data_IF_038990236820
#
_entry.id   IF_038990236820
#
_cell.length_a   1.000
_cell.length_b   1.000
_cell.length_c   1.000
_cell.angle_alpha   90.00
_cell.angle_beta   90.00
_cell.angle_gamma   90.00
#
_symmetry.space_group_name_H-M   'P 1'
#
loop_
_entity.id
_entity.type
_entity.pdbx_description
1 polymer ?
#
# COMPACT_ATOMS: atom_id res chain seq x y z
N UNK A 1 31.67 11.02 -14.72
CA UNK A 1 30.46 11.38 -14.37
C UNK A 1 30.08 10.37 -13.09
N UNK A 2 29.98 10.81 -12.02
CA UNK A 2 29.95 9.81 -11.07
C UNK A 2 28.34 9.49 -10.48
N UNK A 3 27.99 8.67 -11.12
CA UNK A 3 26.48 7.79 -10.38
C UNK A 3 25.97 8.43 -8.87
N UNK A 4 24.98 8.72 -9.00
CA UNK A 4 24.28 8.82 -7.42
C UNK A 4 23.99 7.08 -7.00
N UNK A 5 25.35 7.31 -5.99
CA UNK A 5 25.31 5.89 -5.67
C UNK A 5 24.23 6.40 -3.89
N UNK A 6 24.30 5.01 -3.58
CA UNK A 6 23.80 5.69 -1.86
C UNK A 6 24.38 6.12 -1.24
N UNK A 7 25.79 6.26 -1.34
CA UNK A 7 26.94 6.29 -0.39
C UNK A 7 26.96 8.07 -0.76
N UNK A 8 26.57 8.29 -1.71
CA UNK A 8 27.00 9.91 -2.11
C UNK A 8 25.67 10.31 -1.58
N UNK A 9 24.44 9.69 -1.88
CA UNK A 9 23.31 10.28 -1.66
C UNK A 9 22.89 10.38 -0.26
N UNK A 10 23.54 9.64 0.68
CA UNK A 10 24.07 9.92 2.04
C UNK A 10 25.08 11.03 2.31
N UNK A 11 25.64 11.04 1.97
CA UNK A 11 26.94 12.42 1.95
C UNK A 11 26.21 14.04 1.68
N UNK A 12 25.36 13.99 0.47
CA UNK A 12 24.60 15.17 0.29
C UNK A 12 23.58 15.29 1.39
N UNK A 13 22.59 13.98 1.25
CA UNK A 13 21.46 14.21 2.54
C UNK A 13 22.17 14.85 4.12
N UNK A 14 23.19 14.42 4.19
CA UNK A 14 23.75 14.92 5.63
C UNK A 14 24.49 16.46 5.66
N UNK A 15 24.18 17.08 4.31
CA UNK A 15 24.95 18.80 3.68
C UNK A 15 23.63 19.11 4.27
N UNK A 16 22.22 18.98 4.26
CA UNK A 16 20.86 19.61 4.37
C UNK A 16 20.83 20.08 6.13
N UNK A 17 20.14 21.15 6.04
CA UNK A 17 19.50 20.90 7.22
C UNK A 17 18.68 20.00 8.00
N UNK A 18 18.79 20.16 9.51
CA UNK A 18 17.44 19.25 10.01
C UNK A 18 15.92 19.53 9.56
N UNK A 19 15.69 20.39 9.13
CA UNK A 19 14.15 20.96 8.69
C UNK A 19 13.86 20.97 7.19
N UNK A 20 15.05 20.93 6.80
CA UNK A 20 14.88 20.46 4.88
C UNK A 20 14.73 18.56 5.17
N UNK A 21 15.73 18.04 5.84
CA UNK A 21 15.46 16.70 5.60
C UNK A 21 14.48 16.24 6.22
N UNK A 22 13.77 17.24 7.36
CA UNK A 22 12.12 16.91 7.65
C UNK A 22 11.01 16.98 6.57
N UNK A 23 11.60 18.30 5.90
CA UNK A 23 10.70 18.21 4.53
C UNK A 23 10.58 17.10 3.70
N UNK A 24 11.78 16.54 3.37
CA UNK A 24 12.25 15.49 2.35
C UNK A 24 11.63 14.72 3.02
N UNK A 25 11.89 13.76 4.19
CA UNK A 25 10.96 12.26 4.73
C UNK A 25 9.63 12.76 5.07
N UNK A 26 9.14 13.97 4.80
CA UNK A 26 7.24 14.65 4.93
C UNK A 26 6.77 14.07 3.50
N UNK A 27 7.72 14.45 2.46
CA UNK A 27 7.63 13.90 1.24
C UNK A 27 7.20 12.76 0.78
N UNK A 28 7.98 11.98 1.38
CA UNK A 28 7.99 10.34 1.41
C UNK A 28 7.04 9.78 2.37
N UNK A 29 6.36 10.77 2.97
CA UNK A 29 5.56 10.27 4.16
C UNK A 29 6.30 9.34 5.53
N UNK A 30 7.33 9.64 5.35
CA UNK A 30 8.42 9.47 6.53
C UNK A 30 8.12 9.99 7.57
N UNK A 31 8.52 9.47 9.04
CA UNK A 31 7.90 10.16 10.73
C UNK A 31 9.24 11.20 10.08
N UNK A 32 8.76 12.49 10.85
CA UNK A 32 10.19 13.34 10.60
C UNK A 32 10.42 14.10 12.26
N UNK A 33 10.42 13.14 13.09
CA UNK A 33 11.09 12.86 14.33
C UNK A 33 12.22 12.11 14.55
N UNK A 34 13.20 12.68 15.43
CA UNK A 34 14.43 12.26 15.21
C UNK A 34 15.96 13.10 15.57
N UNK A 35 16.62 12.59 15.26
CA UNK A 35 18.09 12.63 14.92
C UNK A 35 17.90 13.00 13.43
N UNK A 36 19.45 13.86 13.36
CA UNK A 36 19.53 14.48 11.42
C UNK A 36 19.96 12.51 11.22
N UNK A 37 20.67 12.28 11.83
CA UNK A 37 20.98 11.03 11.06
C UNK A 37 20.34 9.70 11.04
N UNK A 38 19.06 10.27 11.85
CA UNK A 38 17.73 9.00 12.11
C UNK A 38 16.93 9.55 10.43
N UNK A 39 17.37 10.72 10.19
CA UNK A 39 16.29 11.29 8.84
C UNK A 39 16.88 11.06 7.64
N UNK A 40 18.52 11.12 7.44
CA UNK A 40 19.02 10.75 6.24
C UNK A 40 18.96 9.14 6.41
N UNK A 41 19.18 8.47 7.45
CA UNK A 41 19.12 6.96 7.17
C UNK A 41 17.68 6.65 7.12
N UNK A 42 16.58 7.11 7.18
CA UNK A 42 15.36 6.64 6.79
C UNK A 42 15.10 7.21 5.25
N UNK A 43 15.29 8.25 5.29
CA UNK A 43 15.50 8.71 4.02
C UNK A 43 15.84 7.53 2.58
N UNK A 44 17.07 7.24 2.92
CA UNK A 44 17.70 6.39 2.19
C UNK A 44 17.50 5.17 2.05
N UNK A 45 16.93 4.39 3.12
CA UNK A 45 16.28 3.31 3.08
C UNK A 45 14.71 2.85 2.34
N UNK A 46 13.86 4.22 2.29
CA UNK A 46 12.69 4.24 1.99
C UNK A 46 12.62 5.18 0.40
N UNK A 47 13.50 5.85 0.46
CA UNK A 47 13.15 6.48 -0.93
C UNK A 47 13.89 5.69 -2.12
N UNK A 48 13.44 6.05 -3.45
CA UNK A 48 13.99 5.77 -4.15
C UNK A 48 14.93 6.70 -5.15
N UNK A 49 16.34 6.03 -5.25
CA UNK A 49 17.39 7.35 -5.65
C UNK A 49 16.88 8.03 -7.00
N UNK A 50 16.45 7.59 -7.96
CA UNK A 50 15.37 8.21 -8.79
C UNK A 50 14.86 9.42 -8.49
N UNK A 51 14.19 9.53 -7.44
CA UNK A 51 13.71 10.63 -6.90
C UNK A 51 14.46 11.46 -5.72
N UNK A 52 15.13 11.02 -5.15
CA UNK A 52 16.31 12.01 -4.68
C UNK A 52 17.08 12.66 -5.34
N UNK A 53 17.21 12.31 -6.46
CA UNK A 53 18.08 12.87 -7.59
C UNK A 53 16.96 14.22 -8.34
N UNK A 54 15.83 14.05 -8.17
CA UNK A 54 15.14 15.15 -8.35
C UNK A 54 14.89 16.22 -7.38
N UNK A 55 14.57 15.81 -5.85
CA UNK A 55 14.00 16.40 -4.65
C UNK A 55 16.07 17.38 -4.23
N UNK A 56 16.98 16.68 -4.74
CA UNK A 56 18.23 17.37 -4.52
C UNK A 56 18.41 18.24 -5.68
N UNK A 57 17.69 18.44 -6.93
CA UNK A 57 18.54 19.22 -7.83
C UNK A 57 19.27 18.78 -8.79
N UNK A 58 19.97 17.63 -8.56
CA UNK A 58 20.79 17.22 -9.16
C UNK A 58 20.21 16.97 -10.58
N UNK A 59 20.70 17.71 -11.66
CA UNK A 59 20.35 17.80 -12.92
C UNK A 59 20.88 16.13 -13.86
N UNK A 60 19.67 15.46 -14.28
CA UNK A 60 19.84 14.06 -14.72
C UNK A 60 19.75 14.73 -16.78
N UNK A 61 20.88 14.56 -17.18
CA UNK A 61 21.31 14.50 -18.20
C UNK A 61 21.51 13.29 -19.19
N UNK A 62 20.70 13.14 -20.80
CA UNK A 62 20.31 12.24 -21.34
C UNK A 62 20.95 11.36 -22.30
N UNK A 63 20.87 10.74 -22.19
CA UNK A 63 20.80 9.34 -23.32
C UNK A 63 21.83 9.60 -24.74
N UNK A 64 22.55 8.39 -25.36
CA UNK A 64 22.32 7.43 -26.91
C UNK A 64 22.69 6.14 -26.24
N UNK A 65 22.11 5.31 -26.30
CA UNK A 65 21.84 4.49 -27.78
C UNK A 65 23.02 3.61 -28.05
N UNK A 66 22.72 2.50 -28.02
CA UNK A 66 23.02 0.59 -29.12
C UNK A 66 22.46 -0.05 -28.25
N UNK A 67 21.56 -0.85 -28.54
CA UNK A 67 20.97 -1.87 -29.10
C UNK A 67 20.82 -2.93 -28.97
N UNK A 68 19.65 -3.95 -27.80
CA UNK A 68 19.05 -4.56 -29.11
C UNK A 68 17.60 -4.36 -28.98
N UNK A 69 16.43 -4.49 -30.18
CA UNK A 69 15.25 -4.54 -30.54
C UNK A 69 15.00 -5.63 -31.09
N UNK A 70 13.59 -6.10 -31.30
CA UNK A 70 12.28 -5.87 -30.82
C UNK A 70 11.49 -6.72 -30.18
N UNK A 71 10.39 -6.62 -29.49
CA UNK A 71 8.94 -6.31 -28.99
C UNK A 71 8.46 -6.56 -28.28
N UNK A 72 7.33 -5.72 -27.85
CA UNK A 72 6.52 -5.32 -28.03
C UNK A 72 5.84 -3.67 -27.64
N UNK A 73 5.67 -2.51 -27.88
CA UNK A 73 5.31 -1.89 -27.14
C UNK A 73 4.62 -1.47 -26.12
N UNK A 74 4.55 -0.86 -24.77
CA UNK A 74 4.19 0.41 -24.29
C UNK A 74 2.84 0.54 -23.39
N UNK A 75 2.77 1.06 -22.32
CA UNK A 75 2.22 2.42 -22.06
C UNK A 75 2.53 2.89 -21.03
N UNK A 76 2.88 4.19 -20.59
CA UNK A 76 2.92 4.53 -19.18
C UNK A 76 1.54 4.86 -19.11
N UNK A 77 1.01 3.86 -17.97
CA UNK A 77 -0.17 4.14 -17.33
C UNK A 77 -0.02 5.20 -16.11
N UNK A 78 -1.25 5.99 -15.83
CA UNK A 78 -1.64 7.14 -14.87
C UNK A 78 -1.47 6.15 -13.11
N UNK A 79 -0.85 6.04 -12.03
CA UNK A 79 -0.27 5.75 -11.10
C UNK A 79 -2.21 5.24 -10.68
N UNK A 80 -3.16 5.79 -10.77
CA UNK A 80 -5.10 6.10 -10.66
C UNK A 80 -4.92 4.96 -11.39
N UNK A 81 -5.03 4.64 -12.59
CA UNK A 81 -5.57 3.47 -13.71
C UNK A 81 -4.94 2.33 -13.23
N UNK A 82 -3.75 2.08 -12.85
CA UNK A 82 -3.07 0.43 -11.84
C UNK A 82 -4.01 0.72 -10.97
N UNK A 83 -3.89 1.62 -9.97
CA UNK A 83 -4.90 1.45 -8.13
C UNK A 83 -6.34 0.85 -8.99
N UNK A 84 -6.76 1.25 -9.72
CA UNK A 84 -8.34 0.96 -10.04
C UNK A 84 -8.67 -0.27 -10.27
N UNK A 85 -7.38 -0.53 -12.04
CA UNK A 85 -7.76 -1.94 -12.30
C UNK A 85 -6.82 -3.17 -10.77
N UNK A 86 -5.96 -3.22 -10.09
CA UNK A 86 -5.52 -3.35 -9.00
C UNK A 86 -7.10 -4.20 -8.43
N UNK A 87 -7.85 -2.83 -7.38
CA UNK A 87 -9.08 -2.87 -7.11
C UNK A 87 -9.54 -3.83 -7.99
N UNK A 88 -10.42 -3.64 -8.79
CA UNK A 88 -11.35 -4.62 -9.81
C UNK A 88 -10.78 -6.04 -9.48
N UNK A 89 -10.00 -5.99 -9.79
CA UNK A 89 -8.59 -7.76 -9.79
C UNK A 89 -9.30 -8.40 -8.38
N UNK A 90 -8.73 -7.45 -7.53
CA UNK A 90 -8.68 -8.18 -5.85
C UNK A 90 -10.33 -7.90 -5.60
N UNK A 91 -11.28 -7.62 -5.79
CA UNK A 91 -12.80 -7.75 -5.57
C UNK A 91 -13.11 -8.79 -6.22
N UNK A 92 -12.92 -8.98 -7.54
CA UNK A 92 -13.33 -10.17 -8.49
C UNK A 92 -12.73 -11.65 -7.73
N UNK A 93 -11.45 -11.66 -7.63
CA UNK A 93 -10.60 -12.55 -6.73
C UNK A 93 -11.75 -12.87 -5.51
N UNK A 94 -11.76 -12.39 -4.86
CA UNK A 94 -12.41 -12.00 -3.23
C UNK A 94 -13.61 -12.77 -3.16
N UNK A 95 -14.48 -12.24 -4.21
CA UNK A 95 -16.15 -12.47 -4.42
C UNK A 95 -16.32 -13.80 -5.08
N UNK A 96 -14.88 -14.49 -5.71
CA UNK A 96 -15.21 -15.92 -6.31
C UNK A 96 -14.58 -17.14 -5.51
N UNK A 97 -13.85 -16.53 -3.96
CA UNK A 97 -12.92 -17.17 -3.28
C UNK A 97 -14.48 -18.01 -2.21
N UNK A 98 -14.06 -19.49 -1.96
CA UNK A 98 -14.26 -20.12 -0.98
C UNK A 98 -13.31 -20.61 0.30
N UNK A 99 -13.49 -19.24 0.93
CA UNK A 99 -12.08 -19.39 2.47
C UNK A 99 -12.18 -20.84 2.86
N UNK A 100 -11.14 -21.41 3.85
CA UNK A 100 -11.34 -22.34 4.72
C UNK A 100 -12.43 -22.04 5.74
N UNK A 101 -12.47 -22.65 6.50
CA UNK A 101 -12.98 -22.45 8.06
C UNK A 101 -12.02 -21.92 9.13
N UNK A 102 -11.89 -20.38 8.88
CA UNK A 102 -11.46 -19.42 9.65
C UNK A 102 -11.95 -19.62 11.25
N UNK A 103 -11.22 -19.37 12.32
CA UNK A 103 -11.22 -19.01 14.00
C UNK A 103 -11.32 -17.75 14.21
N UNK A 104 -10.31 -16.75 13.88
CA UNK A 104 -10.31 -15.67 14.05
C UNK A 104 -10.14 -14.77 12.99
N UNK A 105 -9.47 -13.27 13.17
CA UNK A 105 -9.62 -12.04 11.88
C UNK A 105 -7.92 -12.60 11.59
N UNK A 106 -7.20 -12.99 12.15
CA UNK A 106 -5.28 -13.32 12.03
C UNK A 106 -5.81 -14.18 11.07
N UNK A 107 -6.08 -15.43 11.05
CA UNK A 107 -6.13 -16.90 10.50
C UNK A 107 -6.88 -16.51 8.65
N UNK A 108 -7.95 -15.35 9.15
CA UNK A 108 -8.57 -14.87 7.85
C UNK A 108 -7.09 -13.88 7.05
N UNK A 109 -6.60 -13.06 7.90
CA UNK A 109 -5.64 -12.34 7.00
C UNK A 109 -4.61 -13.19 6.62
N UNK A 110 -4.02 -14.08 7.47
CA UNK A 110 -3.24 -15.19 6.54
C UNK A 110 -3.39 -15.31 5.51
N UNK A 111 -4.91 -15.98 5.36
CA UNK A 111 -5.14 -16.44 4.16
C UNK A 111 -5.45 -15.48 2.79
N UNK A 112 -6.08 -14.59 3.43
CA UNK A 112 -5.87 -13.74 2.38
C UNK A 112 -4.77 -13.38 1.86
N UNK A 113 -4.24 -12.95 2.73
CA UNK A 113 -2.41 -12.54 2.19
C UNK A 113 -1.96 -13.16 1.42
N UNK A 114 -1.50 -14.55 2.04
CA UNK A 114 -0.89 -15.97 0.71
C UNK A 114 -1.57 -15.79 -0.48
N UNK A 115 -2.99 -15.48 -0.48
CA UNK A 115 -3.82 -15.41 -1.51
C UNK A 115 -3.48 -14.49 -3.13
N UNK A 116 -3.55 -13.24 -2.25
CA UNK A 116 -2.95 -11.91 -2.76
C UNK A 116 -1.62 -11.95 -3.55
N UNK A 117 -0.68 -12.28 -2.39
CA UNK A 117 0.66 -12.57 -2.82
C UNK A 117 1.10 -13.64 -4.00
N UNK A 118 0.20 -14.85 -4.24
CA UNK A 118 -0.06 -15.57 -5.24
C UNK A 118 -0.31 -15.06 -6.48
N UNK A 119 -1.44 -14.32 -6.56
CA UNK A 119 -2.02 -13.51 -7.44
C UNK A 119 -1.03 -12.65 -8.25
N UNK A 120 -0.32 -12.11 -7.13
CA UNK A 120 0.41 -10.78 -7.97
C UNK A 120 1.79 -10.78 -7.56
N UNK A 121 2.36 -12.11 -7.53
CA UNK A 121 3.60 -12.31 -7.42
C UNK A 121 4.71 -12.41 -8.79
N UNK A 122 3.89 -12.76 -10.01
CA UNK A 122 4.18 -12.78 -11.02
C UNK A 122 4.78 -11.37 -11.61
N UNK A 123 3.39 -10.21 -11.67
CA UNK A 123 3.48 -9.20 -11.97
C UNK A 123 4.28 -8.27 -11.13
N UNK A 124 5.45 -8.65 -9.96
CA UNK A 124 6.22 -7.97 -9.11
C UNK A 124 5.17 -6.96 -8.52
N UNK A 125 4.48 -7.30 -8.40
CA UNK A 125 3.24 -6.06 -7.55
C UNK A 125 3.58 -6.37 -6.00
N UNK A 126 3.89 -5.66 -5.39
CA UNK A 126 3.90 -5.64 -3.99
C UNK A 126 2.65 -5.89 -2.99
N UNK A 127 2.63 -7.06 -1.85
CA UNK A 127 1.29 -7.34 -1.12
C UNK A 127 2.15 -7.39 0.25
N UNK A 128 1.97 -6.29 1.05
CA UNK A 128 2.13 -5.80 2.77
C UNK A 128 1.19 -6.77 3.70
N UNK A 129 1.57 -7.19 4.60
CA UNK A 129 0.75 -6.95 5.65
C UNK A 129 1.02 -5.49 6.60
N UNK A 130 0.29 -5.08 7.28
CA UNK A 130 0.62 -3.82 8.16
C UNK A 130 0.27 -4.09 9.54
N UNK A 131 -0.47 -5.39 9.89
CA UNK A 131 -0.78 -5.74 11.39
C UNK A 131 0.13 -5.80 11.58
N UNK A 132 1.37 -7.08 11.13
CA UNK A 132 2.32 -8.12 11.73
C UNK A 132 3.19 -6.80 12.40
N UNK A 133 3.01 -5.62 11.92
CA UNK A 133 4.26 -4.52 12.39
C UNK A 133 3.39 -2.95 13.42
N UNK A 134 3.98 -3.21 15.07
CA UNK A 134 3.70 -2.10 15.43
C UNK A 134 2.71 -1.90 16.35
N UNK A 135 2.57 -2.19 17.33
CA UNK A 135 2.29 -1.98 19.00
C UNK A 135 2.95 -1.10 19.10
N UNK A 136 2.78 0.42 18.76
CA UNK A 136 3.48 1.71 19.19
C UNK A 136 2.92 3.18 17.74
N UNK A 137 1.79 3.50 18.21
CA UNK A 137 1.31 4.82 17.44
C UNK A 137 -0.01 4.63 17.18
N UNK A 138 -0.51 5.65 18.21
CA UNK A 138 -2.20 6.45 16.89
C UNK A 138 -2.27 6.28 16.19
N UNK A 139 -1.92 5.41 14.90
CA UNK A 139 -2.70 5.19 13.69
C UNK A 139 -3.02 3.75 12.69
N UNK A 140 -4.34 3.34 12.91
CA UNK A 140 -4.83 2.72 12.47
C UNK A 140 -4.86 2.40 11.52
N UNK A 141 -3.77 1.09 11.20
CA UNK A 141 -3.38 0.88 9.92
C UNK A 141 -4.33 0.04 9.18
N UNK A 142 -4.34 -0.56 7.75
CA UNK A 142 -5.53 -1.21 7.21
C UNK A 142 -4.74 -2.55 7.09
N UNK A 143 -5.34 -4.22 7.13
CA UNK A 143 -4.70 -5.09 7.21
C UNK A 143 -3.49 -5.54 5.97
N UNK A 144 -4.05 -5.56 4.94
CA UNK A 144 -3.35 -5.65 3.65
C UNK A 144 -3.20 -4.79 2.52
N UNK A 145 -2.05 -3.98 2.64
CA UNK A 145 -1.81 -3.18 1.05
C UNK A 145 -1.13 -4.20 0.00
N UNK A 146 -1.93 -3.08 -1.49
CA UNK A 146 -1.71 -3.88 -2.49
C UNK A 146 -1.33 -3.10 -3.56
N UNK A 147 0.02 -3.09 -3.83
CA UNK A 147 0.75 -2.18 -4.95
C UNK A 147 0.77 -0.59 -4.47
N UNK A 148 1.02 -0.36 -3.07
CA UNK A 148 1.36 1.05 -2.20
C UNK A 148 -0.11 1.79 -2.09
N UNK A 149 -1.21 1.12 -3.09
CA UNK A 149 -2.69 1.76 -3.58
C UNK A 149 -3.74 1.24 -3.33
N UNK A 150 -4.28 -0.03 -2.82
CA UNK A 150 -5.14 -0.72 -2.57
C UNK A 150 -5.16 -0.93 -0.65
N UNK A 151 -5.89 -0.72 -0.50
CA UNK A 151 -6.14 -1.22 1.06
C UNK A 151 -6.94 -2.53 1.06
N UNK A 152 -7.14 -3.32 2.25
CA UNK A 152 -7.82 -4.46 2.13
C UNK A 152 -7.70 -4.46 3.85
N UNK A 153 -9.33 -4.21 3.72
CA UNK A 153 -9.70 -4.40 5.34
C UNK A 153 -10.30 -5.52 5.66
N UNK A 154 -10.01 -6.40 6.91
CA UNK A 154 -10.46 -7.82 6.76
C UNK A 154 -11.46 -7.21 8.30
N UNK A 155 -12.83 -8.03 8.31
CA UNK A 155 -13.47 -8.40 9.50
C UNK A 155 -14.05 -9.78 9.49
N UNK A 156 -13.67 -10.54 10.81
CA UNK A 156 -14.41 -11.51 11.38
C UNK A 156 -15.54 -10.87 11.87
N UNK A 157 -16.58 -11.57 11.43
CA UNK A 157 -18.02 -10.65 12.09
C UNK A 157 -18.21 -11.34 13.19
N UNK A 158 -18.26 -11.35 14.29
CA UNK A 158 -18.86 -12.17 15.57
C UNK A 158 -20.57 -11.50 15.95
N UNK A 159 -20.76 -9.87 15.58
CA UNK A 159 -22.27 -9.51 15.74
C UNK A 159 -21.77 -7.93 14.87
N UNK A 160 -22.68 -7.23 15.20
CA UNK A 160 -23.08 -5.53 14.10
C UNK A 160 -21.92 -5.17 14.71
N UNK A 161 -22.04 -5.03 15.74
CA UNK A 161 -20.68 -3.96 16.45
C UNK A 161 -19.31 -4.14 15.38
N UNK A 162 -19.25 -5.32 15.21
CA UNK A 162 -17.91 -5.56 14.22
C UNK A 162 -18.22 -5.18 12.59
N UNK A 163 -18.97 -5.21 12.66
CA UNK A 163 -19.11 -4.48 11.37
C UNK A 163 -19.64 -3.13 10.96
N UNK A 164 -20.22 -2.45 12.11
CA UNK A 164 -20.16 -0.99 11.99
C UNK A 164 -18.24 -0.19 12.60
N UNK A 165 -17.97 -1.20 13.05
CA UNK A 165 -15.98 -0.74 13.24
C UNK A 165 -15.62 -0.96 11.59
N UNK A 166 -15.93 -2.14 10.71
CA UNK A 166 -15.46 -2.39 9.73
C UNK A 166 -15.64 -1.22 8.83
N UNK A 167 -16.85 -0.54 8.91
CA UNK A 167 -17.21 0.05 7.92
C UNK A 167 -16.35 2.09 8.18
N UNK A 168 -16.41 2.11 9.33
CA UNK A 168 -15.85 3.53 10.26
C UNK A 168 -13.93 2.96 10.04
N UNK A 169 -13.36 1.78 9.45
CA UNK A 169 -12.18 1.79 9.37
C UNK A 169 -12.05 1.82 7.94
N UNK A 170 -12.69 1.31 7.21
CA UNK A 170 -12.82 1.16 5.36
C UNK A 170 -12.64 3.04 5.13
N UNK A 171 -13.57 3.68 5.67
CA UNK A 171 -13.90 4.71 5.59
C UNK A 171 -12.61 6.22 5.51
N UNK A 172 -12.51 5.53 6.81
CA UNK A 172 -10.86 6.45 7.61
C UNK A 172 -9.83 6.31 6.74
N UNK A 173 -9.77 4.77 6.21
CA UNK A 173 -8.76 4.28 5.33
C UNK A 173 -9.06 4.78 3.57
N UNK A 174 -10.33 5.35 3.22
CA UNK A 174 -10.20 5.91 2.04
C UNK A 174 -10.02 7.28 2.09
N UNK A 175 -9.28 7.93 2.98
CA UNK A 175 -9.23 9.23 2.92
C UNK A 175 -7.65 8.95 2.49
N UNK A 176 -6.71 7.77 2.76
CA UNK A 176 -5.33 7.95 2.44
C UNK A 176 -5.03 6.98 1.29
N UNK A 177 -5.89 6.08 1.04
CA UNK A 177 -5.44 5.00 0.09
C UNK A 177 -6.79 5.49 -1.15
N UNK A 178 -6.21 5.23 -2.57
CA UNK A 178 -7.15 5.79 -3.26
C UNK A 178 -8.31 4.56 -3.45
N UNK A 179 -8.16 3.19 -3.45
CA UNK A 179 -9.45 2.59 -3.41
C UNK A 179 -9.23 1.07 -1.71
N UNK A 180 -10.55 1.27 -1.73
CA UNK A 180 -10.21 0.12 -0.28
C UNK A 180 -11.48 -0.57 -0.24
N UNK A 181 -10.98 -2.10 -0.14
CA UNK A 181 -12.02 -3.54 0.01
C UNK A 181 -12.05 -3.65 1.19
N UNK A 182 -13.38 -3.91 1.94
CA UNK A 182 -14.07 -4.34 3.42
C UNK A 182 -14.20 -5.84 2.91
N UNK A 183 -13.50 -6.56 3.76
CA UNK A 183 -14.19 -8.02 2.97
C UNK A 183 -14.25 -8.29 4.57
N UNK A 184 -15.71 -9.24 4.79
CA UNK A 184 -16.60 -9.80 5.76
C UNK A 184 -16.56 -11.10 5.80
N UNK A 185 -15.74 -11.45 6.69
CA UNK A 185 -16.55 -13.34 7.04
C UNK A 185 -17.04 -13.40 8.19
N UNK A 186 -18.63 -13.44 7.45
CA UNK A 186 -19.52 -13.66 8.40
C UNK A 186 -20.26 -15.03 7.79
N UNK A 187 -20.05 -15.94 8.81
CA UNK A 187 -20.70 -17.57 8.33
C UNK A 187 -21.86 -17.04 9.10
N UNK A 188 -22.06 -16.56 9.88
CA UNK A 188 -23.33 -16.52 10.46
C UNK A 188 -24.57 -15.44 10.40
N UNK A 189 -24.42 -14.85 8.99
CA UNK A 189 -24.61 -13.84 8.30
C UNK A 189 -25.58 -12.41 8.94
N UNK A 190 -24.49 -12.16 9.97
CA UNK A 190 -25.01 -10.69 11.24
C UNK A 190 -24.53 -9.57 10.82
N UNK A 191 -23.73 -9.22 9.91
CA UNK A 191 -23.76 -8.15 9.50
C UNK A 191 -25.07 -7.40 8.59
N UNK A 192 -25.20 -6.45 8.85
CA UNK A 192 -26.43 -5.61 8.42
C UNK A 192 -26.34 -4.84 7.51
N UNK A 193 -24.51 -4.10 6.74
CA UNK A 193 -24.57 -2.72 6.07
C UNK A 193 -24.93 -3.57 4.55
N UNK A 194 -24.90 -3.17 3.70
CA UNK A 194 -25.04 -2.82 2.72
C UNK A 194 -23.98 -2.36 1.64
N UNK A 195 -23.78 -2.64 0.57
CA UNK A 195 -23.04 -1.79 -0.28
C UNK A 195 -23.65 0.27 -0.60
N UNK A 196 -24.83 0.14 -0.72
CA UNK A 196 -25.13 1.49 -0.51
C UNK A 196 -25.00 2.59 0.40
N UNK A 197 -23.97 1.91 1.83
CA UNK A 197 -23.58 3.20 2.81
C UNK A 197 -21.95 3.39 1.89
N UNK A 198 -21.39 2.86 1.12
CA UNK A 198 -20.26 3.09 0.67
C UNK A 198 -19.53 4.14 -0.11
N UNK A 199 -18.55 4.96 -0.10
CA UNK A 199 -18.09 5.70 -1.03
C UNK A 199 -17.66 4.85 -2.24
N UNK A 200 -17.78 5.59 -3.56
CA UNK A 200 -17.35 4.95 -4.99
C UNK A 200 -15.91 3.93 -4.80
N UNK A 201 -14.98 4.55 -3.90
CA UNK A 201 -14.02 3.93 -4.44
C UNK A 201 -13.59 3.04 -2.75
N UNK A 202 -14.57 2.17 -2.47
CA UNK A 202 -15.59 1.35 -1.12
C UNK A 202 -15.78 0.16 -2.04
N UNK A 203 -15.54 -0.89 -1.50
CA UNK A 203 -15.81 -2.16 -2.23
C UNK A 203 -16.06 -3.16 -0.82
N UNK A 204 -17.38 -3.43 -0.37
CA UNK A 204 -17.55 -4.11 0.75
C UNK A 204 -17.72 -5.47 -0.55
N UNK A 205 -17.24 -6.70 0.29
CA UNK A 205 -17.50 -7.80 -0.23
C UNK A 205 -17.78 -8.79 1.36
N UNK A 206 -18.81 -9.51 1.21
CA UNK A 206 -19.58 -10.07 2.15
C UNK A 206 -19.08 -11.87 2.02
N UNK A 207 -18.62 -12.52 2.63
CA UNK A 207 -18.31 -14.11 2.59
C UNK A 207 -19.06 -14.80 3.84
N UNK A 208 -20.17 -16.01 3.34
CA UNK A 208 -20.58 -16.10 2.78
C UNK A 208 -21.61 -15.34 2.11
N UNK A 209 -22.05 -15.71 0.59
CA UNK A 209 -23.21 -14.81 0.08
C UNK A 209 -24.40 -14.82 0.56
#
# INVERSE_FOLDING_TARGET
>A
MVKLTRKNAAEFLSELKKDELKEIASMYGLPVSGTKDELVSRILSNAKLSDLAKILEVKPESKQKEDVKPQAKQKKQDPEIDASKFFKEIVKLLKKITPPKVKNEDELELYVLGLLQGKFASRKIEVVPQTIAVSRGKTTQPDIVVGGAVAVELKYIKGADDSDRGIGQAVKYASTYPYVVLYYYDPQKRSHHSKSALGKNIELVVYPK
#
